data_IF_292503153944
#
_entry.id   IF_292503153944
#
_cell.length_a   1.000
_cell.length_b   1.000
_cell.length_c   1.000
_cell.angle_alpha   90.00
_cell.angle_beta   90.00
_cell.angle_gamma   90.00
#
_symmetry.space_group_name_H-M   'P 1'
#
loop_
_entity.id
_entity.type
_entity.pdbx_description
1 polymer ?
#
# COMPACT_ATOMS: atom_id res chain seq x y z
N UNK A 1 -16.56 -5.61 -1.47
CA UNK A 1 -17.27 -4.61 -1.47
C UNK A 1 -16.71 -3.57 -2.05
N UNK A 2 -16.11 -3.27 -3.41
CA UNK A 2 -14.99 -2.17 -3.62
C UNK A 2 -16.16 -1.17 -3.87
N UNK A 3 -16.11 -0.22 -3.20
CA UNK A 3 -16.57 0.77 -3.18
C UNK A 3 -14.87 1.72 -3.46
N UNK A 4 -15.19 2.16 -5.40
CA UNK A 4 -14.29 2.71 -5.65
C UNK A 4 -12.89 4.14 -4.76
N UNK A 5 -12.21 3.02 -4.18
CA UNK A 5 -11.68 4.55 -3.19
C UNK A 5 -10.83 4.96 -3.94
N UNK A 6 -11.55 6.62 -4.43
CA UNK A 6 -10.46 7.55 -5.05
C UNK A 6 -9.86 8.80 -4.02
N UNK A 7 -8.54 8.80 -4.14
CA UNK A 7 -7.63 9.68 -3.12
C UNK A 7 -7.43 11.07 -3.79
N UNK A 8 -7.48 11.96 -3.47
CA UNK A 8 -6.54 13.49 -4.06
C UNK A 8 -6.06 13.70 -3.26
N UNK A 9 -5.10 15.22 -3.54
CA UNK A 9 -4.22 16.27 -2.72
C UNK A 9 -3.11 15.11 -2.25
N UNK A 10 -2.88 15.43 -0.68
CA UNK A 10 -1.32 14.80 0.14
C UNK A 10 -1.85 13.59 0.53
N UNK A 11 -3.18 12.91 0.41
CA UNK A 11 -3.56 11.74 0.82
C UNK A 11 -2.96 11.09 -0.14
N UNK A 12 -3.61 11.23 -1.74
CA UNK A 12 -2.79 10.56 -2.73
C UNK A 12 -1.43 10.37 -3.04
N UNK A 13 -1.10 11.37 -2.81
CA UNK A 13 0.78 11.62 -2.43
C UNK A 13 1.15 10.07 -1.38
N UNK A 14 0.59 10.40 -0.25
CA UNK A 14 1.03 9.44 0.91
C UNK A 14 0.82 7.91 0.39
N UNK A 15 -0.31 7.84 -0.48
CA UNK A 15 -0.42 6.43 -0.27
C UNK A 15 0.45 6.08 -1.68
N UNK A 16 0.78 6.99 -2.79
CA UNK A 16 0.99 6.50 -4.27
C UNK A 16 2.87 6.39 -3.18
N UNK A 17 3.30 7.46 -2.86
CA UNK A 17 4.54 7.22 -2.05
C UNK A 17 4.45 5.74 -1.57
N UNK A 18 3.65 5.35 -0.55
CA UNK A 18 3.78 4.06 0.37
C UNK A 18 3.77 2.81 -0.46
N UNK A 19 2.98 2.90 -1.84
CA UNK A 19 2.79 1.48 -2.99
C UNK A 19 4.50 1.60 -3.29
N UNK A 20 4.70 2.64 -3.92
CA UNK A 20 5.93 2.71 -4.38
C UNK A 20 7.30 2.25 -3.70
N UNK A 21 7.23 2.74 -1.99
CA UNK A 21 8.20 2.20 -0.79
C UNK A 21 8.10 0.54 -0.96
N UNK A 22 6.53 -0.08 -1.07
CA UNK A 22 6.90 -1.37 -0.58
C UNK A 22 7.20 -2.05 -1.87
N UNK A 23 7.23 -1.40 -3.19
CA UNK A 23 7.12 -1.86 -4.77
C UNK A 23 8.64 -1.76 -5.03
N UNK A 24 9.72 -1.07 -4.14
CA UNK A 24 11.06 -1.17 -3.93
C UNK A 24 11.89 -1.60 -3.41
N UNK A 25 11.59 -2.33 -2.22
CA UNK A 25 11.57 -2.29 -0.59
C UNK A 25 12.72 -3.62 -0.68
N UNK A 26 13.15 -4.11 -1.89
CA UNK A 26 13.96 -5.03 -2.34
C UNK A 26 15.29 -4.47 -3.08
N UNK A 27 14.90 -2.94 -3.50
CA UNK A 27 16.02 -2.11 -4.11
C UNK A 27 16.01 -1.88 -5.67
N UNK A 28 14.95 -2.75 -6.08
CA UNK A 28 14.32 -3.01 -7.58
C UNK A 28 13.38 -2.39 -7.74
N UNK A 29 12.25 -1.72 -9.40
CA UNK A 29 11.21 -2.34 -9.62
C UNK A 29 11.48 -2.32 -10.73
N UNK A 30 11.05 -3.20 -11.11
CA UNK A 30 10.45 -4.92 -12.41
C UNK A 30 9.75 -4.02 -13.30
N UNK A 31 9.41 -4.37 -14.38
CA UNK A 31 8.82 -3.87 -15.63
C UNK A 31 7.32 -3.82 -15.38
N UNK A 32 6.98 -5.15 -14.85
CA UNK A 32 5.66 -5.65 -14.80
C UNK A 32 4.79 -4.93 -13.34
N UNK A 33 5.90 -4.47 -11.79
CA UNK A 33 5.35 -3.95 -10.83
C UNK A 33 5.48 -2.35 -11.54
N UNK A 34 6.18 -1.81 -12.50
CA UNK A 34 5.79 -0.21 -12.24
C UNK A 34 5.01 -0.66 -13.30
N UNK A 35 4.87 -1.21 -14.21
CA UNK A 35 3.02 -0.78 -15.33
C UNK A 35 2.39 -1.21 -14.32
N UNK A 36 2.00 -2.39 -12.89
CA UNK A 36 0.76 -2.49 -12.40
C UNK A 36 1.28 -1.67 -11.05
N UNK A 37 1.88 -0.81 -10.81
CA UNK A 37 2.09 0.54 -10.11
C UNK A 37 1.42 1.56 -11.24
N UNK A 38 1.44 1.77 -12.17
CA UNK A 38 1.11 3.24 -13.13
C UNK A 38 -0.63 2.85 -13.01
N UNK A 39 -1.29 1.43 -12.85
CA UNK A 39 -2.45 1.12 -13.15
C UNK A 39 -3.53 1.15 -11.70
N UNK A 40 -2.61 1.18 -10.91
CA UNK A 40 -2.68 1.59 -9.58
C UNK A 40 -2.74 2.74 -9.03
N UNK A 41 -2.29 3.49 -9.03
CA UNK A 41 -2.23 4.85 -9.20
C UNK A 41 -3.27 5.57 -9.89
N UNK A 42 -3.68 5.45 -11.25
CA UNK A 42 -4.73 5.69 -12.05
C UNK A 42 -6.12 5.45 -11.63
N UNK A 43 -5.68 4.28 -10.77
CA UNK A 43 -7.10 3.92 -10.21
C UNK A 43 -7.59 4.18 -8.86
N UNK A 44 -6.42 4.40 -7.90
CA UNK A 44 -6.53 4.97 -6.87
C UNK A 44 -6.31 6.49 -6.57
N UNK A 45 -5.69 7.24 -7.41
CA UNK A 45 -4.86 8.24 -7.37
C UNK A 45 -4.76 9.03 -8.74
N UNK A 46 -5.84 9.47 -9.65
CA UNK A 46 -6.13 10.09 -10.55
C UNK A 46 -4.93 11.43 -10.80
N UNK A 47 -4.74 11.46 -11.60
CA UNK A 47 -3.78 12.78 -11.70
C UNK A 47 -2.21 12.48 -10.78
N UNK A 48 -2.56 12.03 -10.15
CA UNK A 48 -0.45 11.69 -9.31
C UNK A 48 0.15 11.67 -10.22
N UNK A 49 1.30 12.48 -10.19
CA UNK A 49 2.24 12.35 -11.04
C UNK A 49 3.15 11.24 -10.31
N UNK A 50 3.96 9.93 -11.22
CA UNK A 50 5.06 9.45 -10.84
C UNK A 50 5.92 9.83 -10.19
N UNK A 51 6.52 11.02 -11.13
CA UNK A 51 7.93 11.66 -11.04
C UNK A 51 7.84 12.47 -9.47
N UNK A 52 6.59 12.86 -8.99
CA UNK A 52 6.49 12.89 -7.56
C UNK A 52 6.78 12.44 -6.54
N UNK A 53 6.86 10.89 -6.69
CA UNK A 53 7.14 9.79 -5.37
C UNK A 53 8.39 9.21 -5.47
N UNK A 54 9.57 9.94 -6.37
CA UNK A 54 10.97 9.51 -6.47
C UNK A 54 11.82 9.99 -4.76
N UNK A 55 11.35 11.36 -4.89
CA UNK A 55 12.03 11.70 -3.83
C UNK A 55 11.23 11.72 -2.67
N UNK A 56 9.79 11.50 -2.29
CA UNK A 56 8.91 11.34 -0.82
C UNK A 56 9.56 10.19 -0.07
N UNK A 57 9.90 10.40 0.89
CA UNK A 57 10.11 9.55 2.26
C UNK A 57 8.60 9.43 2.97
N UNK A 58 8.40 8.58 2.84
CA UNK A 58 6.71 7.90 3.58
C UNK A 58 7.64 6.87 4.84
N UNK A 59 6.88 6.88 5.91
CA UNK A 59 6.79 5.74 6.68
C UNK A 59 5.89 5.39 6.76
N UNK A 60 5.31 4.31 6.96
CA UNK A 60 4.24 3.43 7.28
C UNK A 60 3.18 4.54 8.23
N UNK A 61 4.09 4.57 9.18
CA UNK A 61 3.12 5.71 10.43
C UNK A 61 2.99 7.17 9.87
N UNK A 62 3.99 7.82 9.52
CA UNK A 62 3.47 8.72 8.21
C UNK A 62 2.58 8.53 7.53
N UNK A 63 2.56 8.22 6.66
CA UNK A 63 1.06 7.33 6.18
C UNK A 63 0.11 6.98 6.49
N UNK A 64 -0.22 6.42 8.03
CA UNK A 64 -1.18 6.02 8.66
C UNK A 64 -1.51 7.62 9.69
N UNK A 65 -0.63 8.38 9.83
CA UNK A 65 -0.87 9.70 10.27
C UNK A 65 -1.49 10.93 9.36
N UNK A 66 -0.94 10.68 8.25
CA UNK A 66 -1.87 11.18 7.03
C UNK A 66 -3.29 11.46 7.05
N UNK A 67 -3.54 9.69 6.61
CA UNK A 67 -4.95 9.48 6.58
C UNK A 67 -5.79 9.84 7.51
N UNK A 68 -4.87 9.78 9.07
CA UNK A 68 -6.22 10.18 10.23
C UNK A 68 -5.99 11.63 10.48
N UNK A 69 -5.03 12.12 9.51
CA UNK A 69 -5.48 14.01 9.68
C UNK A 69 -6.70 14.32 8.66
N UNK A 70 -6.66 13.40 7.76
CA UNK A 70 -7.90 14.05 6.82
C UNK A 70 -9.35 13.77 7.45
N UNK A 71 -9.79 14.87 6.93
CA UNK A 71 -11.71 14.78 7.69
C UNK A 71 -11.91 13.68 6.93
N UNK A 72 -13.07 12.66 7.28
CA UNK A 72 -13.93 11.80 6.60
C UNK A 72 -13.45 10.55 6.15
N UNK A 73 -12.04 10.57 5.86
CA UNK A 73 -11.25 9.43 5.74
C UNK A 73 -11.11 8.22 6.81
N UNK A 74 -11.87 7.29 5.99
CA UNK A 74 -11.97 5.80 6.96
C UNK A 74 -10.03 5.34 6.64
N UNK A 75 -9.92 5.19 7.73
CA UNK A 75 -8.29 4.59 8.43
C UNK A 75 -8.22 3.15 7.97
N UNK A 76 -9.17 2.89 8.09
CA UNK A 76 -9.26 1.04 8.41
C UNK A 76 -9.29 0.65 6.86
N UNK A 77 -10.85 1.43 5.82
CA UNK A 77 -10.89 1.26 4.77
C UNK A 77 -9.98 1.49 3.91
N UNK A 78 -8.94 2.60 4.18
CA UNK A 78 -7.73 3.19 3.29
C UNK A 78 -6.59 1.89 3.68
N UNK A 79 -6.29 1.77 5.01
CA UNK A 79 -5.53 0.74 5.12
C UNK A 79 -5.33 -0.73 4.67
N UNK A 80 -6.87 -1.41 5.14
CA UNK A 80 -7.19 -2.07 4.29
C UNK A 80 -7.31 -2.46 2.03
N UNK A 81 -7.14 -1.29 2.22
CA UNK A 81 -7.18 -1.13 0.75
C UNK A 81 -5.93 -1.46 -0.48
N UNK A 82 -4.92 -0.63 0.88
CA UNK A 82 -3.43 -0.33 1.09
C UNK A 82 -2.92 -1.76 1.07
N UNK A 83 -3.01 -2.66 1.90
CA UNK A 83 -2.87 -4.31 1.97
C UNK A 83 -3.40 -4.60 0.26
N UNK A 84 -4.33 -4.91 0.07
CA UNK A 84 -5.13 -5.74 -1.12
C UNK A 84 -3.97 -5.41 -1.93
N UNK A 85 -3.64 -3.46 -2.51
CA UNK A 85 -3.64 -3.13 -3.84
C UNK A 85 -1.60 -3.27 -4.02
N UNK A 86 -1.15 -3.23 -2.66
CA UNK A 86 0.72 -3.59 -2.11
C UNK A 86 0.55 -5.36 -2.81
N UNK A 87 0.14 -6.08 -2.25
CA UNK A 87 -0.01 -7.58 -2.78
C UNK A 87 -0.18 -7.98 -4.16
N UNK A 88 -1.20 -6.97 -4.56
CA UNK A 88 -1.68 -6.84 -6.10
C UNK A 88 -0.27 -6.58 -6.80
N UNK A 89 0.64 -5.08 -6.41
CA UNK A 89 1.76 -5.18 -6.53
C UNK A 89 2.79 -5.94 -6.75
N UNK A 90 2.91 -6.37 -5.17
CA UNK A 90 4.10 -7.20 -5.32
C UNK A 90 3.94 -9.25 -5.86
N UNK A 91 2.53 -9.39 -6.37
CA UNK A 91 2.56 -10.42 -6.75
C UNK A 91 2.58 -10.79 -8.16
N UNK A 92 2.78 -9.71 -8.95
CA UNK A 92 2.58 -9.22 -10.71
C UNK A 92 3.32 -10.57 -11.34
N UNK A 93 5.06 -10.44 -10.72
CA UNK A 93 5.90 -11.37 -11.20
C UNK A 93 5.61 -12.60 -10.86
N UNK A 94 4.76 -13.04 -9.62
CA UNK A 94 4.40 -14.69 -9.41
C UNK A 94 4.73 -14.92 -8.09
N UNK A 95 5.48 -14.18 -7.17
CA UNK A 95 6.35 -14.59 -6.02
C UNK A 95 5.81 -13.02 -4.72
N UNK A 96 5.07 -12.96 -3.91
CA UNK A 96 5.42 -12.25 -2.79
C UNK A 96 6.60 -11.85 -2.43
N UNK A 97 7.77 -11.59 -2.29
CA UNK A 97 8.98 -11.83 -1.54
C UNK A 97 8.86 -11.44 0.01
N UNK A 98 9.48 -12.05 0.89
CA UNK A 98 9.53 -11.76 2.26
C UNK A 98 9.80 -10.30 2.36
N UNK A 99 10.94 -9.41 1.94
CA UNK A 99 10.80 -7.92 1.98
C UNK A 99 9.55 -7.21 2.01
N UNK A 100 8.71 -7.78 0.67
CA UNK A 100 7.60 -6.48 0.65
C UNK A 100 6.81 -6.91 1.47
N UNK A 101 6.60 -8.45 1.58
CA UNK A 101 5.20 -9.25 2.70
C UNK A 101 5.81 -7.97 3.87
N UNK A 102 6.75 -8.12 4.37
CA UNK A 102 7.22 -7.58 5.77
C UNK A 102 6.91 -5.76 5.58
N UNK A 103 6.97 -4.98 4.46
CA UNK A 103 6.35 -3.60 4.15
C UNK A 103 5.17 -3.66 3.77
N UNK A 104 4.81 -4.69 3.65
CA UNK A 104 3.17 -4.03 3.87
C UNK A 104 2.51 -4.69 5.03
N UNK A 105 3.24 -5.27 6.03
CA UNK A 105 2.66 -5.69 7.32
C UNK A 105 2.97 -4.57 8.42
N UNK A 106 4.06 -4.20 7.61
CA UNK A 106 4.68 -2.95 8.95
C UNK A 106 3.32 -1.74 8.92
N UNK A 107 2.84 -1.49 7.40
CA UNK A 107 1.91 -0.77 6.94
C UNK A 107 0.88 -1.18 7.67
N UNK A 108 0.35 -2.11 7.58
CA UNK A 108 -1.35 -3.08 8.21
C UNK A 108 -1.02 -2.74 9.73
N UNK A 109 0.01 -2.73 10.79
CA UNK A 109 0.57 -2.80 11.66
C UNK A 109 0.23 -0.70 11.72
N UNK A 110 0.85 -0.06 11.05
CA UNK A 110 0.35 1.10 11.31
C UNK A 110 -1.07 1.89 11.70
N UNK A 111 -1.61 1.25 10.84
CA UNK A 111 -3.52 1.21 10.43
C UNK A 111 -4.43 0.81 11.97
N UNK A 112 -3.32 0.05 12.73
CA UNK A 112 -3.88 -0.69 13.57
C UNK A 112 -4.87 -1.99 12.99
N UNK A 113 -4.28 -2.69 12.19
CA UNK A 113 -5.22 -3.91 10.85
C UNK A 113 -4.67 -5.24 12.16
N UNK A 114 -5.24 -5.86 12.71
CA UNK A 114 -4.76 -7.26 13.59
C UNK A 114 -4.81 -7.93 12.06
N UNK A 115 -4.19 -9.19 12.70
CA UNK A 115 -4.12 -10.89 11.90
C UNK A 115 -5.86 -10.96 10.78
N UNK A 116 -6.86 -11.01 11.78
CA UNK A 116 -8.29 -11.10 10.90
C UNK A 116 -8.62 -9.78 10.01
N UNK A 117 -7.76 -8.83 9.77
CA UNK A 117 -8.57 -7.87 8.86
C UNK A 117 -7.98 -7.68 7.76
N UNK A 118 -6.47 -8.06 8.01
CA UNK A 118 -5.63 -8.69 6.73
C UNK A 118 -5.73 -10.07 5.91
N UNK A 119 -6.10 -11.17 6.55
CA UNK A 119 -6.43 -12.07 5.98
C UNK A 119 -8.08 -11.88 5.48
N UNK A 120 -8.83 -11.38 5.85
CA UNK A 120 -9.86 -10.79 4.91
C UNK A 120 -9.50 -9.77 4.04
N UNK A 121 -8.70 -9.78 3.49
CA UNK A 121 -8.50 -9.21 2.15
C UNK A 121 -7.97 -9.87 1.06
N UNK A 122 -7.10 -10.74 1.70
CA UNK A 122 -5.90 -11.62 0.84
C UNK A 122 -5.42 -12.63 1.96
N UNK A 123 -4.82 -13.50 1.34
CA UNK A 123 -4.24 -14.92 2.25
C UNK A 123 -2.79 -14.69 1.62
N UNK A 124 -2.55 -14.08 0.89
CA UNK A 124 -0.92 -14.22 0.28
C UNK A 124 0.01 -13.67 1.46
N UNK A 125 0.03 -13.06 2.41
CA UNK A 125 0.57 -12.93 3.64
C UNK A 125 0.48 -13.52 5.09
N UNK A 126 -0.36 -14.89 4.29
CA UNK A 126 -0.46 -16.14 5.64
C UNK A 126 0.83 -16.42 6.39
N UNK A 127 1.70 -16.57 5.65
CA UNK A 127 3.01 -17.25 5.87
C UNK A 127 3.84 -15.92 7.30
N UNK A 128 3.64 -14.52 6.98
CA UNK A 128 4.29 -13.72 7.72
C UNK A 128 3.39 -12.96 8.77
N UNK A 129 2.20 -13.58 8.46
CA UNK A 129 0.78 -12.32 9.68
C UNK A 129 1.24 -12.50 10.69
N UNK A 130 2.16 -13.77 11.28
CA UNK A 130 2.60 -13.42 12.31
C UNK A 130 3.70 -12.68 13.28
N UNK A 131 4.20 -11.62 11.97
CA UNK A 131 4.71 -10.41 12.21
C UNK A 131 3.97 -9.21 12.89
N UNK A 132 2.25 -9.33 12.95
CA UNK A 132 1.10 -8.05 13.43
C UNK A 132 1.07 -8.84 14.58
N UNK A 133 2.13 -9.80 15.63
CA UNK A 133 1.52 -9.96 17.46
C UNK A 133 2.37 -9.43 18.01
#
# INVERSE_FOLDING_TARGET
MDAALTLTGPLARAYGASLHAVAIADGELGVLESTRLDHLLERRCPGLDREDLFFERVTPESFAAAVRATADADATAIGLAFVADAVELGTVDGELRAVEAHAILRCARAFALGPFDVSSVTRALDEWIGALS
#
